data_IF_401193924804
#
_entry.id   IF_401193924804
#
_cell.length_a   1.000
_cell.length_b   1.000
_cell.length_c   1.000
_cell.angle_alpha   90.00
_cell.angle_beta   90.00
_cell.angle_gamma   90.00
#
_symmetry.space_group_name_H-M   'P 1'
#
loop_
_entity.id
_entity.type
_entity.pdbx_description
1 polymer ?
#
# COMPACT_ATOMS: atom_id res chain seq x y z
N UNK A 1 -12.83 13.47 6.71
CA UNK A 1 -13.98 12.55 5.95
C UNK A 1 -15.10 13.07 5.61
N UNK A 2 -16.12 12.89 5.01
CA UNK A 2 -17.65 12.72 5.11
C UNK A 2 -18.28 12.43 5.53
N UNK A 3 -17.95 12.70 6.99
CA UNK A 3 -18.63 12.70 8.43
C UNK A 3 -19.26 11.37 8.41
N UNK A 4 -19.47 10.83 7.79
CA UNK A 4 -20.28 9.20 8.39
C UNK A 4 -19.65 8.27 9.18
N UNK A 5 -20.69 7.55 10.36
CA UNK A 5 -20.90 7.23 10.86
C UNK A 5 -19.38 5.48 10.64
N UNK A 6 -19.11 4.91 11.21
CA UNK A 6 -17.59 3.61 10.79
C UNK A 6 -18.95 2.88 10.38
N UNK A 7 -20.38 2.64 10.80
CA UNK A 7 -21.08 1.73 10.77
C UNK A 7 -21.63 1.67 9.60
N UNK A 8 -22.39 2.76 8.92
CA UNK A 8 -22.34 2.91 7.92
C UNK A 8 -20.92 2.40 6.31
N UNK A 9 -19.78 3.29 7.09
CA UNK A 9 -18.73 2.47 6.35
C UNK A 9 -18.94 1.52 6.15
N UNK A 10 -18.76 0.44 7.39
CA UNK A 10 -18.83 -0.85 7.22
C UNK A 10 -19.97 -1.51 6.01
N UNK A 11 -20.95 -0.80 5.79
CA UNK A 11 -22.23 -1.03 4.69
C UNK A 11 -22.04 -0.92 3.67
N UNK A 12 -20.86 0.08 3.72
CA UNK A 12 -20.50 0.49 2.65
C UNK A 12 -19.52 -0.02 1.34
N UNK A 13 -18.93 -0.67 2.66
CA UNK A 13 -17.35 -2.10 2.21
C UNK A 13 -18.25 -3.23 2.12
N UNK A 14 -19.40 -3.78 3.03
CA UNK A 14 -20.01 -4.74 2.15
C UNK A 14 -20.63 -4.88 1.01
N UNK A 15 -21.35 -3.80 0.79
CA UNK A 15 -21.75 -3.55 -0.58
C UNK A 15 -20.63 -3.52 -1.76
N UNK A 16 -19.64 -3.09 -1.51
CA UNK A 16 -18.61 -2.67 -2.59
C UNK A 16 -18.21 -4.16 -2.69
N UNK A 17 -18.05 -5.23 -1.81
CA UNK A 17 -17.51 -6.47 -1.60
C UNK A 17 -18.26 -7.21 -2.20
N UNK A 18 -19.56 -7.31 -2.01
CA UNK A 18 -20.36 -8.15 -3.34
C UNK A 18 -20.43 -7.39 -4.16
N UNK A 19 -20.58 -6.37 -4.79
CA UNK A 19 -20.43 -5.76 -6.11
C UNK A 19 -18.90 -6.36 -6.71
N UNK A 20 -17.60 -6.66 -5.66
CA UNK A 20 -16.66 -6.81 -6.36
C UNK A 20 -16.59 -8.50 -6.86
N UNK A 21 -17.24 -9.61 -5.86
CA UNK A 21 -17.81 -10.44 -6.41
C UNK A 21 -18.46 -10.63 -7.69
N UNK A 22 -19.21 -10.18 -8.41
CA UNK A 22 -19.69 -9.76 -9.05
C UNK A 22 -19.23 -9.58 -10.24
N UNK A 23 -18.66 -8.54 -10.01
CA UNK A 23 -17.75 -7.86 -11.43
C UNK A 23 -16.44 -9.17 -11.25
N UNK A 24 -15.99 -9.99 -10.62
CA UNK A 24 -15.43 -10.94 -10.49
C UNK A 24 -15.76 -11.84 -11.15
N UNK A 25 -16.80 -12.33 -11.00
CA UNK A 25 -17.41 -13.78 -12.28
C UNK A 25 -17.75 -12.99 -13.46
N UNK A 26 -18.10 -11.89 -13.98
CA UNK A 26 -18.40 -11.63 -14.69
C UNK A 26 -17.10 -10.93 -15.87
N UNK A 27 -15.90 -11.54 -14.82
CA UNK A 27 -14.48 -10.74 -15.68
C UNK A 27 -14.53 -9.24 -16.12
N UNK A 28 -14.85 -8.60 -15.55
CA UNK A 28 -14.91 -7.32 -15.81
C UNK A 28 -13.56 -6.84 -15.06
N UNK A 29 -13.51 -6.90 -13.81
CA UNK A 29 -12.20 -6.93 -13.71
C UNK A 29 -11.24 -7.13 -13.77
N UNK A 30 -10.95 -8.43 -14.80
CA UNK A 30 -9.85 -9.03 -15.52
C UNK A 30 -9.81 -7.98 -16.53
N UNK A 31 -10.89 -7.49 -17.03
CA UNK A 31 -10.91 -7.33 -18.43
C UNK A 31 -10.06 -5.81 -18.22
N UNK A 32 -10.55 -5.02 -17.46
CA UNK A 32 -9.60 -4.08 -16.68
C UNK A 32 -8.28 -3.92 -16.49
N UNK A 33 -8.08 -5.08 -16.06
CA UNK A 33 -6.25 -5.48 -15.97
C UNK A 33 -5.68 -5.28 -17.08
N UNK A 34 -6.29 -6.61 -18.45
CA UNK A 34 -5.74 -7.10 -19.18
C UNK A 34 -5.84 -5.42 -20.39
N UNK A 35 -6.83 -4.57 -19.90
CA UNK A 35 -6.81 -3.06 -20.96
C UNK A 35 -5.19 -2.62 -20.63
N UNK A 36 -4.58 -2.30 -19.87
CA UNK A 36 -3.80 -1.62 -19.06
C UNK A 36 -2.58 -2.17 -19.88
N UNK A 37 -1.85 -1.40 -20.84
CA UNK A 37 -0.75 -1.50 -21.96
C UNK A 37 0.74 -1.97 -20.23
N UNK A 38 1.49 -2.69 -21.14
CA UNK A 38 2.44 -3.07 -20.62
C UNK A 38 3.28 -2.34 -19.70
N UNK A 39 3.79 -1.75 -20.65
CA UNK A 39 5.07 -0.62 -20.53
C UNK A 39 3.98 0.34 -19.32
N UNK A 40 2.60 0.64 -19.16
CA UNK A 40 1.85 1.70 -17.74
C UNK A 40 1.97 0.44 -16.78
N UNK A 41 1.87 -0.76 -17.07
CA UNK A 41 2.00 -1.86 -15.57
C UNK A 41 3.60 -1.77 -15.25
N UNK A 42 4.69 -2.11 -15.76
CA UNK A 42 5.44 -1.68 -15.03
C UNK A 42 5.95 -0.17 -14.24
N UNK A 43 5.26 0.88 -14.55
CA UNK A 43 5.34 2.01 -14.09
C UNK A 43 4.09 2.01 -13.19
N UNK A 44 3.53 1.59 -13.17
CA UNK A 44 2.59 1.17 -11.83
C UNK A 44 3.05 0.13 -10.73
N UNK A 45 4.14 -0.60 -10.72
CA UNK A 45 5.01 -1.34 -10.61
C UNK A 45 6.05 -0.68 -9.45
N UNK A 46 7.09 0.60 -10.52
CA UNK A 46 7.88 1.24 -10.14
C UNK A 46 7.38 2.68 -9.38
N UNK A 47 5.66 3.20 -9.35
CA UNK A 47 5.32 4.14 -8.60
C UNK A 47 4.65 3.76 -7.45
N UNK A 48 4.39 2.27 -7.22
CA UNK A 48 4.45 1.67 -6.10
C UNK A 48 5.76 1.79 -5.55
N UNK A 49 6.17 1.42 -5.49
CA UNK A 49 7.48 0.97 -4.66
C UNK A 49 8.36 2.81 -3.91
N UNK A 50 8.40 4.01 -5.20
CA UNK A 50 8.46 5.12 -4.80
C UNK A 50 7.59 5.57 -3.27
N UNK A 51 6.47 4.92 -4.12
CA UNK A 51 5.08 5.60 -2.90
C UNK A 51 5.03 4.94 -1.42
N UNK A 52 5.56 3.40 -1.62
CA UNK A 52 5.86 2.60 -0.28
C UNK A 52 7.32 3.24 0.81
N UNK A 53 8.28 3.68 -0.51
CA UNK A 53 9.07 4.55 -0.34
C UNK A 53 9.17 5.88 0.85
N UNK A 54 8.40 6.73 0.32
CA UNK A 54 7.96 7.82 1.06
C UNK A 54 6.95 7.68 2.12
N UNK A 55 5.99 6.93 1.90
CA UNK A 55 5.66 6.49 3.10
C UNK A 55 6.71 5.96 4.12
N UNK A 56 7.29 5.13 4.11
CA UNK A 56 8.01 4.53 5.03
C UNK A 56 8.99 6.14 5.54
N UNK A 57 9.71 6.77 5.03
CA UNK A 57 10.04 8.21 5.04
C UNK A 57 9.18 8.86 6.01
N UNK A 58 8.14 8.78 5.63
CA UNK A 58 6.87 9.87 6.62
C UNK A 58 6.75 9.29 8.22
N UNK A 59 6.39 7.96 7.96
CA UNK A 59 6.23 6.78 9.29
C UNK A 59 7.70 7.47 9.91
N UNK A 60 8.98 6.62 9.80
CA UNK A 60 9.60 6.89 10.21
C UNK A 60 10.20 8.88 10.79
N UNK A 61 9.27 9.49 10.46
CA UNK A 61 9.51 11.47 10.75
C UNK A 61 11.26 11.92 10.17
N UNK A 62 11.50 11.06 8.82
CA UNK A 62 12.48 11.73 8.50
C UNK A 62 12.11 12.50 7.54
N UNK A 63 11.15 12.75 6.39
CA UNK A 63 10.12 13.19 5.84
C UNK A 63 9.10 13.88 6.56
N UNK A 64 8.61 15.39 6.63
CA UNK A 64 7.75 15.47 7.45
C UNK A 64 7.23 16.70 6.90
N UNK A 65 5.99 17.65 7.25
CA UNK A 65 5.24 18.50 6.73
C UNK A 65 6.11 19.45 6.72
N UNK A 66 5.95 20.26 5.60
CA UNK A 66 6.94 21.43 5.00
C UNK A 66 5.80 22.52 4.48
N UNK A 67 6.65 23.88 4.39
CA UNK A 67 5.65 25.06 3.85
C UNK A 67 5.37 24.71 2.20
N UNK A 68 6.22 23.79 1.34
CA UNK A 68 6.28 23.89 0.56
C UNK A 68 5.42 22.12 -0.22
N UNK A 69 5.03 21.57 0.76
CA UNK A 69 4.63 20.21 0.74
C UNK A 69 5.26 19.23 1.57
N UNK A 70 7.16 19.36 1.63
CA UNK A 70 7.52 18.30 2.54
C UNK A 70 8.66 18.79 3.36
N UNK A 71 9.29 18.46 3.70
CA UNK A 71 10.51 18.66 4.06
C UNK A 71 11.62 17.22 4.80
N UNK A 72 12.70 17.94 5.46
CA UNK A 72 13.39 16.66 6.00
C UNK A 72 13.21 17.43 7.15
N UNK A 73 13.73 16.29 8.54
CA UNK A 73 13.90 16.21 9.95
C UNK A 73 14.84 16.94 10.31
N UNK A 74 14.68 18.20 10.80
CA UNK A 74 15.31 18.90 11.69
C UNK A 74 16.06 18.61 12.95
N UNK A 75 17.14 17.88 13.03
CA UNK A 75 17.53 17.58 14.03
C UNK A 75 18.26 18.62 15.13
N UNK A 76 18.74 20.29 14.46
CA UNK A 76 18.75 20.95 15.08
C UNK A 76 17.93 22.02 15.96
N UNK A 77 16.33 21.77 15.35
CA UNK A 77 15.30 21.59 15.89
C UNK A 77 14.75 21.56 17.07
N UNK A 78 15.19 19.98 16.84
CA UNK A 78 14.27 18.95 17.91
C UNK A 78 15.92 18.82 18.83
N UNK A 79 16.82 19.52 18.60
CA UNK A 79 18.07 19.74 19.83
C UNK A 79 17.41 20.96 20.98
N UNK A 80 17.41 21.82 19.95
CA UNK A 80 16.89 23.29 20.59
C UNK A 80 15.76 23.01 21.37
N UNK A 81 14.58 22.86 20.82
CA UNK A 81 13.06 22.24 21.29
C UNK A 81 12.93 21.42 22.57
N UNK A 82 14.13 20.53 22.81
CA UNK A 82 14.17 19.39 23.39
C UNK A 82 13.59 18.33 23.28
N UNK A 83 13.22 17.97 21.94
CA UNK A 83 12.43 16.48 22.09
C UNK A 83 13.19 15.61 21.12
N UNK A 84 14.50 16.27 20.80
CA UNK A 84 15.46 15.14 20.72
C UNK A 84 15.72 13.53 20.96
N UNK A 85 15.39 13.33 22.40
CA UNK A 85 15.20 12.02 22.98
C UNK A 85 13.93 11.47 22.61
N UNK A 86 13.19 11.92 22.51
CA UNK A 86 11.59 11.59 21.81
C UNK A 86 11.57 11.56 20.65
N UNK A 87 11.94 12.55 19.94
CA UNK A 87 11.15 12.16 18.45
C UNK A 87 12.76 12.22 17.18
N UNK A 88 13.63 12.75 17.50
CA UNK A 88 15.35 12.68 17.26
C UNK A 88 15.66 11.87 17.26
N UNK A 89 15.88 10.61 18.45
CA UNK A 89 16.45 9.62 17.92
C UNK A 89 15.96 8.83 17.26
N UNK A 90 14.58 8.67 16.70
CA UNK A 90 13.42 7.29 16.40
C UNK A 90 13.87 7.73 15.00
N UNK A 91 14.43 9.22 14.42
CA UNK A 91 14.69 9.41 13.32
C UNK A 91 15.79 8.63 13.01
N UNK A 92 17.06 9.00 13.67
CA UNK A 92 18.51 8.42 13.75
C UNK A 92 18.15 6.85 13.42
N UNK A 93 17.04 6.86 14.66
CA UNK A 93 17.14 4.80 14.52
C UNK A 93 16.80 4.90 13.14
N UNK A 94 15.85 5.03 12.27
CA UNK A 94 15.13 4.98 11.03
C UNK A 94 16.23 4.29 10.01
N UNK A 95 17.12 5.96 10.17
CA UNK A 95 18.26 5.75 9.05
C UNK A 95 19.02 5.14 9.08
N UNK A 96 19.91 4.74 10.51
CA UNK A 96 20.56 3.54 10.89
C UNK A 96 19.78 1.93 10.73
N UNK A 97 18.83 1.93 10.93
CA UNK A 97 17.79 0.23 10.42
C UNK A 97 17.95 0.33 9.08
N UNK A 98 17.53 1.41 8.41
CA UNK A 98 17.99 1.57 6.34
C UNK A 98 19.37 1.13 6.41
N UNK A 99 20.17 0.96 7.01
CA UNK A 99 21.73 1.41 6.13
C UNK A 99 21.56 -0.69 7.21
N UNK A 100 21.33 -1.02 8.15
CA UNK A 100 21.69 -2.16 8.48
C UNK A 100 21.21 -3.14 7.20
N UNK A 101 19.49 -2.66 7.53
CA UNK A 101 18.52 -3.74 6.54
C UNK A 101 19.48 -3.84 5.21
N UNK A 102 19.64 -2.81 4.49
CA UNK A 102 20.22 -2.83 2.93
C UNK A 102 21.62 -3.50 3.33
N UNK A 103 22.18 -3.73 4.29
CA UNK A 103 23.42 -4.41 4.84
C UNK A 103 23.02 -5.69 4.70
N UNK A 104 21.92 -5.92 5.13
CA UNK A 104 21.49 -7.76 5.38
C UNK A 104 21.04 -7.88 3.92
N UNK A 105 20.57 -7.13 3.22
CA UNK A 105 20.67 -7.43 1.40
C UNK A 105 21.69 -7.93 0.98
N UNK A 106 22.74 -6.55 0.72
CA UNK A 106 23.55 -7.04 0.14
C UNK A 106 24.12 -8.18 0.48
N UNK A 107 24.37 -8.85 1.69
CA UNK A 107 24.83 -9.97 2.17
C UNK A 107 24.22 -11.07 2.28
N UNK A 108 22.89 -10.92 1.53
CA UNK A 108 22.32 -12.02 1.11
C UNK A 108 21.74 -13.21 2.30
N UNK A 109 21.53 -12.16 3.46
CA UNK A 109 21.21 -12.63 4.59
C UNK A 109 19.61 -13.27 4.50
N UNK A 110 19.42 -14.60 4.83
CA UNK A 110 17.60 -15.29 4.44
C UNK A 110 16.94 -14.33 5.82
N UNK A 111 15.84 -13.73 5.80
CA UNK A 111 14.95 -12.94 6.14
C UNK A 111 15.65 -11.57 6.63
N UNK A 112 16.07 -10.84 5.92
CA UNK A 112 16.60 -9.68 5.66
C UNK A 112 16.02 -8.55 6.15
N UNK A 113 14.98 -8.13 5.71
CA UNK A 113 14.09 -7.62 5.96
C UNK A 113 13.33 -7.70 8.35
N UNK A 114 12.89 -8.65 7.95
CA UNK A 114 12.53 -9.50 9.23
C UNK A 114 13.79 -8.92 10.59
N UNK A 115 14.47 -8.92 10.08
CA UNK A 115 16.23 -8.97 11.12
C UNK A 115 16.25 -7.40 10.79
N UNK A 116 15.90 -6.60 10.22
CA UNK A 116 16.40 -5.25 10.04
C UNK A 116 15.24 -4.75 10.48
N UNK A 117 13.93 -5.26 10.64
CA UNK A 117 12.71 -4.53 11.63
C UNK A 117 13.34 -4.99 13.44
N UNK A 118 13.79 -6.29 13.24
CA UNK A 118 13.95 -6.53 14.74
C UNK A 118 15.56 -6.32 15.48
N UNK A 119 16.47 -6.26 14.90
CA UNK A 119 17.45 -5.24 14.92
C UNK A 119 17.52 -3.65 15.30
N UNK A 120 16.57 -3.07 14.65
CA UNK A 120 16.14 -1.47 14.53
C UNK A 120 15.37 -1.33 15.99
N UNK A 121 14.43 -2.39 15.94
CA UNK A 121 13.70 -2.17 17.37
C UNK A 121 14.37 -2.53 18.39
N UNK A 122 15.30 -3.57 18.66
CA UNK A 122 16.24 -3.98 19.87
C UNK A 122 16.88 -2.73 19.94
N UNK A 123 17.71 -1.89 19.25
CA UNK A 123 18.07 -0.76 19.15
C UNK A 123 17.57 0.19 19.78
N UNK A 124 16.34 0.45 19.56
CA UNK A 124 15.79 1.46 20.19
C UNK A 124 15.10 1.14 21.50
N UNK A 125 14.87 -0.34 22.04
CA UNK A 125 14.94 -0.85 23.04
C UNK A 125 16.22 -0.50 23.81
N UNK A 126 17.34 -0.69 23.81
CA UNK A 126 18.67 -0.24 24.51
C UNK A 126 18.89 1.30 24.59
N UNK A 127 18.09 2.10 23.63
CA UNK A 127 18.04 3.47 23.22
C UNK A 127 17.16 3.79 24.57
N UNK A 128 15.90 3.32 24.76
CA UNK A 128 15.10 3.25 26.31
C UNK A 128 15.74 2.82 27.52
N UNK A 129 16.15 1.82 27.63
CA UNK A 129 17.12 1.37 28.61
C UNK A 129 18.05 2.24 29.08
N UNK A 130 18.84 3.12 28.12
CA UNK A 130 20.19 4.00 28.64
C UNK A 130 19.75 5.25 28.88
N UNK A 131 18.34 5.30 28.72
CA UNK A 131 17.50 6.60 28.92
C UNK A 131 18.04 8.10 27.88
N UNK A 132 18.25 7.60 26.44
CA UNK A 132 18.49 8.09 24.94
C UNK A 132 17.15 8.12 24.78
N UNK A 133 16.44 7.16 24.78
CA UNK A 133 14.95 7.66 24.15
C UNK A 133 14.17 7.50 24.98
N UNK A 134 13.48 8.79 25.52
CA UNK A 134 12.52 8.95 26.37
C UNK A 134 10.79 8.64 26.05
N UNK A 135 10.19 7.95 26.13
CA UNK A 135 8.63 7.79 25.90
C UNK A 135 8.02 9.16 25.75
N UNK A 136 7.18 9.92 25.08
CA UNK A 136 6.32 11.09 25.33
C UNK A 136 5.06 10.71 24.65
N UNK A 137 4.10 10.03 25.58
CA UNK A 137 2.47 9.41 24.91
C UNK A 137 1.73 10.81 24.32
N UNK A 138 2.00 12.02 24.47
CA UNK A 138 1.24 12.95 24.25
C UNK A 138 1.79 13.53 23.24
N UNK A 139 2.76 13.09 22.52
CA UNK A 139 3.04 13.47 21.09
C UNK A 139 3.22 12.19 20.22
N UNK A 140 2.79 10.93 20.93
CA UNK A 140 2.67 9.64 19.95
C UNK A 140 3.82 8.71 20.13
N UNK A 141 4.81 9.57 21.05
CA UNK A 141 6.28 8.40 21.31
C UNK A 141 5.62 7.45 22.63
N UNK A 142 5.61 6.08 22.13
CA UNK A 142 5.13 5.18 23.21
C UNK A 142 6.46 4.51 23.22
N UNK A 143 6.04 3.60 25.07
CA UNK A 143 7.19 2.57 25.16
C UNK A 143 7.63 1.45 23.85
N UNK A 144 8.54 1.51 23.83
CA UNK A 144 9.39 0.08 22.47
C UNK A 144 9.26 -1.07 23.76
N UNK A 145 8.83 -1.14 24.74
CA UNK A 145 8.98 -2.41 25.69
C UNK A 145 7.82 -3.31 26.02
N UNK A 146 7.57 -4.18 25.33
CA UNK A 146 5.69 -4.52 25.39
C UNK A 146 5.84 -4.64 27.17
N UNK A 147 4.30 -4.54 27.27
CA UNK A 147 3.86 -4.22 28.22
C UNK A 147 3.74 -6.02 28.84
N UNK A 148 3.63 -6.62 27.96
CA UNK A 148 3.54 -8.49 28.35
C UNK A 148 3.35 -9.04 27.40
N UNK A 149 4.09 -10.01 27.03
CA UNK A 149 4.17 -10.98 25.70
C UNK A 149 3.16 -12.00 25.41
N UNK A 150 2.30 -11.96 25.81
CA UNK A 150 1.17 -13.25 25.32
C UNK A 150 -0.33 -12.23 26.17
N UNK A 151 -1.25 -11.79 25.42
CA UNK A 151 -2.77 -11.31 25.61
C UNK A 151 -3.69 -12.72 25.12
N UNK A 152 -5.06 -12.39 26.01
CA UNK A 152 -6.22 -12.78 25.22
C UNK A 152 -6.53 -11.87 24.42
N UNK A 153 -6.94 -12.35 22.86
CA UNK A 153 -7.63 -11.76 21.62
C UNK A 153 -8.88 -10.92 22.06
N UNK A 154 -8.79 -9.56 21.88
CA UNK A 154 -9.80 -8.92 22.09
C UNK A 154 -11.50 -9.62 21.67
N UNK A 155 -12.81 -9.27 22.20
CA UNK A 155 -13.70 -9.78 21.91
C UNK A 155 -14.08 -8.87 20.53
N UNK A 156 -14.16 -9.74 19.45
CA UNK A 156 -15.09 -8.98 17.94
C UNK A 156 -16.74 -8.21 18.24
N UNK A 157 -17.27 -8.45 19.15
CA UNK A 157 -18.80 -8.17 19.64
C UNK A 157 -18.81 -7.15 19.62
N UNK A 158 -18.24 -6.33 19.97
CA UNK A 158 -18.09 -4.51 19.15
C UNK A 158 -18.49 -3.85 17.70
N UNK A 159 -17.26 -4.84 17.26
CA UNK A 159 -17.52 -4.62 16.05
C UNK A 159 -18.45 -5.67 14.65
N UNK A 160 -18.55 -7.08 15.11
CA UNK A 160 -19.21 -7.65 14.14
C UNK A 160 -20.73 -7.98 14.38
N UNK A 161 -20.84 -7.32 12.69
CA UNK A 161 -21.94 -7.66 12.09
C UNK A 161 -22.85 -6.03 12.59
N UNK A 162 -21.80 -4.90 12.18
CA UNK A 162 -22.44 -3.45 13.45
C UNK A 162 -22.96 -2.94 11.90
N UNK A 163 -22.97 -3.50 10.66
CA UNK A 163 -23.15 -2.49 9.28
C UNK A 163 -24.45 -2.14 9.49
N UNK A 164 -24.31 -0.65 9.26
CA UNK A 164 -25.82 0.08 9.58
C UNK A 164 -26.45 -0.29 7.77
N UNK A 165 -27.49 -0.89 7.50
CA UNK A 165 -28.00 -0.21 6.11
C UNK A 165 -29.14 0.53 6.09
N UNK A 166 -29.19 1.96 6.99
CA UNK A 166 -30.50 2.29 6.73
C UNK A 166 -30.41 3.38 5.62
N UNK A 167 -29.40 3.94 5.22
CA UNK A 167 -29.26 5.02 4.22
C UNK A 167 -29.19 4.77 2.78
N UNK A 168 -28.86 3.05 2.86
CA UNK A 168 -28.34 2.07 1.77
C UNK A 168 -28.75 3.00 0.47
N UNK A 169 -29.84 3.25 0.29
CA UNK A 169 -30.57 3.69 -1.14
C UNK A 169 -30.42 5.49 -1.26
N UNK A 170 -29.62 5.92 -0.28
CA UNK A 170 -29.60 7.24 -0.67
C UNK A 170 -28.18 7.68 -1.43
N UNK A 171 -28.33 8.49 -2.16
CA UNK A 171 -27.89 9.23 -3.52
C UNK A 171 -26.25 9.10 -2.56
N UNK A 172 -25.82 9.72 -1.61
CA UNK A 172 -24.29 10.42 -0.74
C UNK A 172 -23.54 8.84 -0.47
N UNK A 173 -24.69 7.63 0.16
CA UNK A 173 -24.03 6.62 0.40
C UNK A 173 -23.96 5.66 -0.96
N UNK A 174 -24.49 5.89 -2.34
CA UNK A 174 -24.05 5.34 -3.97
C UNK A 174 -22.98 6.00 -3.66
N UNK A 175 -22.46 7.41 -3.61
CA UNK A 175 -20.98 8.24 -4.22
C UNK A 175 -20.09 7.26 -3.11
N UNK A 176 -20.48 7.31 -2.03
CA UNK A 176 -19.63 6.35 -1.25
C UNK A 176 -18.91 4.83 -1.73
N UNK A 177 -19.65 4.23 -2.06
CA UNK A 177 -19.53 2.87 -2.33
C UNK A 177 -18.78 3.38 -3.48
N UNK A 178 -19.22 3.83 -4.39
CA UNK A 178 -18.21 4.49 -5.59
C UNK A 178 -17.04 4.43 -5.65
N UNK A 179 -17.00 5.61 -4.57
CA UNK A 179 -15.38 5.82 -4.39
C UNK A 179 -14.53 4.73 -3.64
N UNK A 180 -15.21 3.84 -2.95
CA UNK A 180 -14.44 2.73 -2.54
C UNK A 180 -14.53 1.84 -3.77
N UNK A 181 -15.38 1.83 -4.21
CA UNK A 181 -15.02 0.64 -5.16
C UNK A 181 -13.72 1.35 -6.35
N UNK A 182 -14.10 2.61 -6.53
CA UNK A 182 -13.08 2.93 -7.72
C UNK A 182 -11.89 2.96 -7.07
N UNK A 183 -11.88 3.07 -5.68
CA UNK A 183 -10.33 2.89 -5.08
C UNK A 183 -9.81 1.86 -4.93
N UNK A 184 -10.62 0.63 -4.70
CA UNK A 184 -9.90 -0.68 -4.31
C UNK A 184 -9.62 -1.40 -5.39
N UNK A 185 -10.36 -0.97 -6.67
CA UNK A 185 -10.40 -1.90 -7.87
C UNK A 185 -8.74 -1.33 -8.28
N UNK A 186 -8.61 -0.62 -8.46
CA UNK A 186 -7.42 0.26 -8.77
C UNK A 186 -5.96 -0.19 -8.33
N UNK A 187 -6.81 0.10 -6.71
CA UNK A 187 -5.00 -0.55 -5.17
C UNK A 187 -4.97 -2.10 -6.10
N UNK A 188 -6.38 -2.89 -5.83
CA UNK A 188 -5.85 -4.44 -5.77
C UNK A 188 -5.61 -4.36 -7.14
N UNK A 189 -5.90 -4.16 -8.60
CA UNK A 189 -5.36 -4.45 -9.79
C UNK A 189 -3.68 -3.71 -9.16
N UNK A 190 -3.33 -2.50 -9.15
CA UNK A 190 -2.27 -1.69 -8.91
C UNK A 190 -1.49 -2.91 -8.06
N UNK A 191 -1.49 -3.41 -6.78
CA UNK A 191 -0.82 -3.94 -6.13
C UNK A 191 -0.65 -5.67 -6.78
N UNK A 192 -1.35 -6.33 -7.91
CA UNK A 192 -1.15 -7.40 -7.82
C UNK A 192 -0.34 -7.10 -9.66
N UNK A 193 -0.71 -5.94 -10.20
CA UNK A 193 0.41 -5.50 -11.21
C UNK A 193 1.94 -5.94 -10.37
N UNK A 194 2.54 -5.17 -9.66
CA UNK A 194 3.10 -4.76 -8.67
C UNK A 194 3.98 -5.93 -8.04
N UNK A 195 3.11 -6.68 -7.93
CA UNK A 195 3.32 -8.06 -7.21
C UNK A 195 3.73 -9.26 -8.00
N UNK A 196 3.13 -8.85 -8.81
CA UNK A 196 3.01 -10.26 -10.40
C UNK A 196 4.73 -9.91 -11.04
N UNK A 197 5.02 -8.67 -11.78
CA UNK A 197 5.86 -8.19 -12.18
C UNK A 197 6.72 -8.79 -11.81
N UNK A 198 7.24 -8.00 -10.32
CA UNK A 198 8.12 -9.00 -9.10
C UNK A 198 8.70 -10.00 -9.29
N UNK A 199 7.25 -10.91 -9.09
CA UNK A 199 7.39 -12.21 -9.37
C UNK A 199 7.58 -13.34 -10.29
N UNK A 200 7.92 -12.59 -11.44
CA UNK A 200 7.78 -12.74 -13.18
C UNK A 200 6.58 -13.86 -13.56
N UNK A 201 5.55 -13.48 -12.88
CA UNK A 201 4.41 -14.06 -13.27
C UNK A 201 3.65 -13.65 -14.31
N UNK A 202 3.67 -12.37 -14.75
CA UNK A 202 3.38 -11.76 -16.20
C UNK A 202 4.07 -13.21 -17.44
N UNK A 203 2.87 -13.18 -18.08
CA UNK A 203 3.29 -12.97 -19.59
C UNK A 203 3.41 -12.79 -20.32
N UNK A 204 3.78 -12.97 -21.82
CA UNK A 204 4.51 -12.23 -22.83
C UNK A 204 3.66 -10.85 -23.27
N UNK A 205 2.25 -11.11 -23.13
CA UNK A 205 1.21 -10.42 -23.02
C UNK A 205 0.80 -9.27 -21.70
N UNK A 206 1.58 -9.68 -20.64
CA UNK A 206 1.56 -8.18 -19.65
C UNK A 206 0.55 -9.29 -19.05
N UNK A 207 -0.29 -10.15 -19.38
CA UNK A 207 -1.28 -10.59 -18.33
C UNK A 207 -0.64 -11.80 -17.24
N UNK A 208 -1.48 -11.68 -16.24
CA UNK A 208 -1.63 -12.31 -15.20
C UNK A 208 -2.23 -13.66 -15.46
N UNK A 209 -1.93 -15.29 -15.15
CA UNK A 209 -2.62 -16.55 -15.37
C UNK A 209 -3.75 -16.63 -14.29
N UNK A 210 -4.54 -17.02 -14.23
CA UNK A 210 -5.51 -17.38 -13.14
C UNK A 210 -5.91 -16.15 -12.31
N UNK A 211 -5.98 -14.60 -13.04
CA UNK A 211 -6.26 -13.46 -12.04
C UNK A 211 -7.56 -13.49 -11.55
N UNK A 212 -8.73 -14.09 -12.16
CA UNK A 212 -9.72 -14.19 -11.68
C UNK A 212 -10.22 -14.77 -10.79
N UNK A 213 -9.40 -15.88 -10.25
CA UNK A 213 -9.28 -16.40 -8.56
C UNK A 213 -8.52 -15.37 -7.92
N UNK A 214 -7.64 -14.90 -7.91
CA UNK A 214 -6.59 -13.90 -7.39
C UNK A 214 -7.97 -12.44 -6.81
N UNK A 215 -8.58 -11.96 -8.09
CA UNK A 215 -9.70 -11.15 -7.53
C UNK A 215 -10.84 -11.35 -6.90
N UNK A 216 -11.00 -13.15 -7.13
CA UNK A 216 -12.34 -13.26 -6.31
C UNK A 216 -12.37 -13.74 -4.35
N UNK A 217 -10.69 -14.12 -4.65
CA UNK A 217 -10.05 -13.90 -3.28
C UNK A 217 -10.49 -12.78 -2.37
N UNK A 218 -10.07 -11.71 -2.97
CA UNK A 218 -10.09 -10.33 -2.46
C UNK A 218 -11.58 -9.88 -2.54
N UNK A 219 -12.34 -10.01 -3.12
CA UNK A 219 -13.86 -9.56 -2.96
C UNK A 219 -13.93 -10.58 -1.74
N UNK A 220 -13.69 -11.70 -2.03
CA UNK A 220 -14.52 -12.42 -0.31
C UNK A 220 -13.88 -12.05 0.29
N UNK A 221 -12.78 -11.81 0.65
CA UNK A 221 -12.08 -11.02 1.49
C UNK A 221 -12.66 -9.72 2.54
N UNK A 222 -12.60 -8.56 1.18
CA UNK A 222 -13.49 -7.32 1.99
C UNK A 222 -15.02 -7.94 2.09
N UNK A 223 -15.62 -8.50 1.32
CA UNK A 223 -16.96 -8.32 2.27
C UNK A 223 -16.78 -9.51 3.50
N UNK A 224 -16.11 -10.70 3.88
CA UNK A 224 -16.10 -10.96 5.19
C UNK A 224 -15.62 -9.98 6.00
N UNK A 225 -14.16 -9.31 5.56
CA UNK A 225 -13.97 -8.40 6.65
C UNK A 225 -14.69 -7.50 6.90
N UNK A 226 -15.76 -7.02 6.15
CA UNK A 226 -16.96 -5.81 6.52
C UNK A 226 -17.58 -6.74 7.55
N UNK A 227 -18.44 -7.85 7.52
CA UNK A 227 -18.76 -8.85 8.40
C UNK A 227 -18.29 -8.79 9.77
N UNK A 228 -16.33 -9.04 9.54
CA UNK A 228 -16.08 -8.89 10.70
C UNK A 228 -16.04 -7.92 11.62
N UNK A 229 -15.76 -6.41 10.86
CA UNK A 229 -15.83 -5.41 11.25
C UNK A 229 -14.63 -4.50 10.88
N UNK A 230 -14.06 -5.06 9.75
CA UNK A 230 -12.68 -4.33 9.01
C UNK A 230 -13.59 -3.62 8.27
N UNK A 231 -12.17 -2.45 7.81
CA UNK A 231 -12.33 -2.03 6.12
C UNK A 231 -12.21 -2.82 5.12
N UNK A 232 -12.33 -2.65 3.75
CA UNK A 232 -11.85 -3.08 2.71
C UNK A 232 -10.57 -3.65 2.92
N UNK A 233 -10.20 -5.39 2.41
CA UNK A 233 -8.95 -6.17 2.62
C UNK A 233 -9.08 -6.29 0.68
N UNK A 234 -7.41 -5.63 1.07
CA UNK A 234 -7.00 -5.53 -0.54
C UNK A 234 -5.41 -7.00 -0.32
N UNK A 235 -4.80 -6.65 -1.41
CA UNK A 235 -4.14 -7.47 -1.80
C UNK A 235 -2.94 -6.34 -1.39
N UNK A 236 -1.75 -7.00 -0.13
CA UNK A 236 -0.61 -6.25 0.18
C UNK A 236 0.87 -5.75 -0.60
N UNK A 237 1.35 -4.56 -0.73
CA UNK A 237 2.68 -4.96 -1.84
C UNK A 237 3.87 -5.61 -0.54
N UNK A 238 3.71 -5.28 0.48
CA UNK A 238 4.57 -6.17 1.53
C UNK A 238 4.66 -7.41 1.34
N UNK A 239 3.65 -7.99 0.14
CA UNK A 239 3.66 -9.35 -0.41
C UNK A 239 5.37 -9.34 -1.36
N UNK A 240 5.19 -8.44 -1.91
CA UNK A 240 6.83 -8.53 -2.49
C UNK A 240 7.80 -8.50 -1.92
N UNK A 241 8.08 -8.86 -0.41
CA UNK A 241 9.04 -9.39 -0.04
C UNK A 241 9.11 -10.51 0.24
N UNK A 242 7.93 -11.31 0.58
CA UNK A 242 7.92 -12.98 0.76
C UNK A 242 8.55 -13.15 -1.11
N UNK A 243 7.91 -12.64 -1.68
CA UNK A 243 8.35 -12.95 -3.06
C UNK A 243 9.38 -12.85 -3.63
N UNK A 244 10.41 -11.82 -2.89
CA UNK A 244 12.11 -11.61 -2.90
C UNK A 244 12.93 -13.06 -2.29
N UNK A 245 12.34 -13.19 -1.26
CA UNK A 245 12.43 -14.46 -0.34
C UNK A 245 12.65 -15.62 -1.08
N UNK A 246 11.24 -16.27 -2.03
CA UNK A 246 11.64 -17.07 -3.08
C UNK A 246 10.05 -17.67 -2.72
N UNK A 247 9.05 -17.10 -2.17
CA UNK A 247 7.78 -17.56 -2.34
C UNK A 247 6.86 -17.60 -3.62
N UNK A 248 6.56 -18.70 -4.16
CA UNK A 248 5.97 -18.66 -4.96
C UNK A 248 4.64 -19.78 -5.38
N UNK A 249 3.88 -19.94 -4.33
CA UNK A 249 2.82 -20.74 -3.68
C UNK A 249 1.81 -20.68 -2.61
N UNK A 250 0.32 -20.75 -3.16
CA UNK A 250 -0.30 -20.20 -2.40
C UNK A 250 -0.14 -20.53 -0.79
N UNK A 251 0.77 -21.86 -0.64
CA UNK A 251 1.38 -22.58 1.24
C UNK A 251 1.52 -21.02 1.19
N UNK A 252 2.87 -20.38 1.27
CA UNK A 252 3.32 -18.90 1.46
C UNK A 252 2.36 -18.17 2.38
N UNK A 253 1.46 -18.11 1.62
CA UNK A 253 0.12 -17.19 2.25
C UNK A 253 -0.61 -17.98 3.64
N UNK A 254 -0.75 -19.05 2.98
CA UNK A 254 -1.43 -19.91 4.37
C UNK A 254 -0.47 -19.79 5.78
N UNK A 255 0.59 -20.00 5.23
CA UNK A 255 1.77 -19.75 6.43
C UNK A 255 1.61 -18.24 7.40
N UNK A 256 1.42 -17.00 6.17
CA UNK A 256 1.19 -15.73 6.43
C UNK A 256 -0.10 -15.78 7.41
N UNK A 257 -1.02 -15.99 7.20
CA UNK A 257 -2.61 -16.28 7.37
C UNK A 257 -2.35 -17.12 8.91
N UNK A 258 -1.71 -17.91 9.03
CA UNK A 258 -1.48 -18.69 10.09
C UNK A 258 -0.91 -17.73 11.60
N UNK A 259 0.31 -16.96 10.61
CA UNK A 259 0.84 -16.08 11.55
C UNK A 259 0.28 -14.81 12.30
N UNK A 260 -0.87 -14.37 11.04
CA UNK A 260 -1.68 -13.40 11.38
C UNK A 260 -2.61 -13.89 12.46
N UNK A 261 -3.29 -14.82 12.33
CA UNK A 261 -3.79 -15.57 13.81
C UNK A 261 -3.33 -15.91 14.85
N UNK A 262 -1.53 -16.67 14.59
CA UNK A 262 -1.17 -16.45 16.24
C UNK A 262 -0.78 -14.87 16.98
N UNK A 263 -0.70 -14.27 15.86
CA UNK A 263 0.11 -12.40 16.34
C UNK A 263 -1.07 -11.98 17.36
N UNK A 264 -2.79 -12.58 17.30
CA UNK A 264 -3.49 -12.13 17.99
C UNK A 264 -3.33 -12.14 19.22
N UNK A 265 -2.51 -13.28 19.41
CA UNK A 265 -2.00 -13.63 21.36
C UNK A 265 -0.61 -12.93 21.46
N UNK A 266 -0.17 -12.03 20.65
CA UNK A 266 1.21 -11.74 21.23
C UNK A 266 0.92 -10.61 20.57
N UNK A 267 -0.30 -9.68 20.12
CA UNK A 267 -1.02 -8.23 20.25
C UNK A 267 0.77 -7.23 20.70
N UNK A 268 0.52 -7.78 22.48
CA UNK A 268 1.25 -6.79 22.93
C UNK A 268 3.29 -6.53 22.42
N UNK A 269 3.50 -7.01 21.63
CA UNK A 269 4.61 -7.58 21.18
C UNK A 269 4.64 -6.82 19.91
N UNK A 270 3.72 -6.65 19.02
CA UNK A 270 3.40 -6.64 17.78
C UNK A 270 3.14 -4.83 17.93
N UNK A 271 2.10 -4.91 18.82
CA UNK A 271 1.84 -3.21 19.05
C UNK A 271 2.74 -2.41 19.73
N UNK A 272 4.28 -2.96 20.06
CA UNK A 272 5.18 -2.36 20.86
C UNK A 272 5.83 -2.17 19.62
N UNK A 273 6.49 -2.53 18.58
CA UNK A 273 6.74 -2.49 17.33
C UNK A 273 6.86 -1.36 16.49
N UNK A 274 7.18 0.06 16.51
CA UNK A 274 7.52 1.37 16.46
C UNK A 274 7.18 1.61 14.92
N UNK A 275 6.67 2.54 14.63
CA UNK A 275 6.52 2.99 12.80
C UNK A 275 8.07 2.90 12.42
N UNK A 276 9.72 3.43 13.28
CA UNK A 276 10.38 3.95 12.72
C UNK A 276 11.34 2.50 12.91
N UNK A 277 10.83 1.22 13.27
CA UNK A 277 11.81 0.31 13.20
C UNK A 277 10.79 -0.59 11.75
N UNK A 278 9.83 -0.20 11.52
CA UNK A 278 9.01 -0.97 9.85
C UNK A 278 9.31 -0.24 9.11
N UNK A 279 9.99 1.25 9.21
CA UNK A 279 9.92 1.92 8.14
C UNK A 279 11.46 1.66 6.94
N UNK A 280 12.67 1.02 7.88
CA UNK A 280 13.77 0.13 6.72
C UNK A 280 12.98 -0.69 5.80
N UNK A 281 11.74 -1.69 6.10
CA UNK A 281 11.40 -2.77 5.54
C UNK A 281 10.48 -1.89 4.36
N UNK A 282 9.74 -0.96 4.38
CA UNK A 282 9.16 -0.20 3.44
C UNK A 282 10.39 0.39 2.22
N UNK A 283 10.95 1.24 2.95
CA UNK A 283 12.43 1.99 1.77
C UNK A 283 12.88 0.69 1.10
N UNK A 284 13.22 -0.41 1.99
CA UNK A 284 13.84 -1.63 0.82
C UNK A 284 13.07 -2.46 -0.17
N UNK A 285 11.88 -2.62 0.63
CA UNK A 285 10.59 -3.27 -0.39
C UNK A 285 10.68 -2.32 -1.48
N UNK A 286 10.17 -0.95 -1.45
CA UNK A 286 9.77 -0.09 -2.17
C UNK A 286 11.54 0.23 -3.44
N UNK A 287 12.37 -0.38 -3.00
CA UNK A 287 13.51 -0.67 -3.50
C UNK A 287 13.34 -1.34 -4.89
N UNK A 288 13.21 -2.30 -4.31
CA UNK A 288 13.23 -3.75 -4.98
C UNK A 288 11.62 -4.07 -6.02
N UNK A 289 10.39 -3.29 -5.64
CA UNK A 289 10.00 -2.35 -6.98
C UNK A 289 10.24 -1.67 -7.99
N UNK A 290 10.88 -0.59 -7.26
CA UNK A 290 12.20 0.24 -8.66
C UNK A 290 12.65 -0.43 -9.39
N UNK A 291 13.19 -1.43 -9.40
CA UNK A 291 14.09 -2.04 -10.18
C UNK A 291 13.00 -2.43 -11.01
N UNK A 292 11.78 -2.24 -11.49
CA UNK A 292 11.01 -2.24 -13.25
C UNK A 292 10.99 -1.58 -14.09
N UNK A 293 11.89 0.15 -13.07
CA UNK A 293 12.29 0.99 -13.99
C UNK A 293 13.33 0.47 -15.21
N UNK A 294 14.15 -0.13 -14.99
CA UNK A 294 15.26 -0.56 -16.36
C UNK A 294 14.53 -1.29 -17.21
N UNK A 295 13.22 -1.87 -16.93
CA UNK A 295 12.12 -2.65 -18.23
C UNK A 295 11.31 -1.71 -19.15
N UNK A 296 10.89 -0.43 -18.15
CA UNK A 296 10.52 0.44 -19.17
C UNK A 296 11.39 1.08 -20.47
N UNK A 297 10.49 1.10 -21.89
CA UNK A 297 11.50 1.80 -23.24
C UNK A 297 11.37 2.96 -23.12
N UNK A 298 11.73 4.08 -22.30
CA UNK A 298 11.78 5.07 -21.75
C UNK A 298 12.08 6.31 -23.58
N UNK A 299 12.89 5.08 -24.61
CA UNK A 299 13.17 6.42 -26.01
C UNK A 299 11.39 6.39 -26.63
N UNK A 300 10.62 5.81 -26.40
CA UNK A 300 9.25 5.95 -26.79
C UNK A 300 8.28 7.01 -25.94
N UNK A 301 8.16 8.06 -26.56
CA UNK A 301 7.88 9.16 -25.55
C UNK A 301 6.12 8.81 -25.53
N UNK A 302 5.42 8.19 -26.22
CA UNK A 302 4.50 8.13 -26.11
C UNK A 302 3.81 6.87 -25.16
N UNK A 303 4.72 6.33 -24.74
CA UNK A 303 4.19 5.22 -23.29
C UNK A 303 5.61 6.11 -22.48
N UNK A 304 7.13 6.74 -22.62
CA UNK A 304 7.47 7.35 -21.72
C UNK A 304 6.96 8.05 -20.83
N UNK A 305 6.27 8.92 -21.29
CA UNK A 305 5.85 10.05 -20.36
C UNK A 305 4.49 9.93 -19.70
N UNK A 306 3.40 8.81 -20.05
CA UNK A 306 2.74 8.68 -19.65
C UNK A 306 3.12 7.73 -18.48
N UNK A 307 4.11 6.49 -18.46
CA UNK A 307 4.78 5.76 -17.53
C UNK A 307 5.98 7.00 -16.64
N UNK A 308 6.12 7.92 -17.02
CA UNK A 308 6.77 9.00 -15.67
C UNK A 308 5.75 9.42 -15.13
N UNK A 309 4.45 10.10 -15.39
CA UNK A 309 3.38 10.30 -15.07
C UNK A 309 2.76 9.24 -14.08
N UNK A 310 2.54 8.48 -14.18
CA UNK A 310 1.81 6.91 -13.15
C UNK A 310 2.91 7.64 -12.29
N UNK A 311 4.02 7.13 -12.12
CA UNK A 311 5.41 6.83 -11.15
C UNK A 311 5.31 8.33 -10.41
N UNK A 312 5.21 9.37 -10.71
CA UNK A 312 5.73 10.57 -10.22
C UNK A 312 4.07 10.87 -9.20
N UNK A 313 3.18 10.48 -9.87
CA UNK A 313 1.70 10.84 -9.40
C UNK A 313 1.19 9.82 -8.30
N UNK A 314 2.08 8.96 -7.92
CA UNK A 314 1.33 8.36 -6.54
C UNK A 314 1.97 8.92 -5.67
N UNK A 315 3.55 8.92 -5.53
CA UNK A 315 3.75 9.84 -4.21
C UNK A 315 3.07 10.88 -3.81
N UNK A 316 2.77 12.25 -4.95
CA UNK A 316 2.70 13.43 -4.89
C UNK A 316 0.92 13.54 -4.55
N UNK A 317 0.38 12.57 -5.11
CA UNK A 317 -1.19 12.65 -4.83
C UNK A 317 -1.29 11.78 -3.49
N UNK A 318 -0.49 10.78 -2.85
CA UNK A 318 -0.66 10.35 -1.88
C UNK A 318 -1.41 9.23 -2.38
N UNK A 319 -1.80 8.93 -3.55
CA UNK A 319 -2.40 6.98 -3.88
C UNK A 319 -2.01 6.82 -5.29
N UNK A 320 -2.09 5.54 -4.84
CA UNK A 320 -2.35 4.61 -5.89
C UNK A 320 -2.52 4.86 -7.09
N UNK A 321 -4.01 4.52 -6.52
CA UNK A 321 -5.26 4.89 -7.65
C UNK A 321 -4.87 6.18 -8.18
N UNK A 322 -4.73 7.31 -7.98
CA UNK A 322 -4.66 8.52 -8.65
C UNK A 322 -3.13 8.73 -9.77
N UNK A 323 -2.47 7.97 -9.16
CA UNK A 323 -1.13 7.71 -10.31
C UNK A 323 -1.48 6.85 -11.77
N UNK A 324 -2.51 5.63 -11.19
CA UNK A 324 -2.87 5.15 -12.13
C UNK A 324 -3.68 5.51 -13.37
N UNK A 325 -4.95 6.74 -12.70
CA UNK A 325 -5.48 7.52 -13.43
C UNK A 325 -4.52 8.22 -14.17
N UNK A 326 -3.78 9.40 -13.61
CA UNK A 326 -2.94 10.23 -14.77
C UNK A 326 -2.11 9.21 -15.64
N UNK A 327 -1.52 8.16 -14.98
CA UNK A 327 -1.03 7.21 -16.22
C UNK A 327 -1.78 7.08 -17.44
N UNK A 328 -3.25 6.39 -17.08
CA UNK A 328 -4.65 6.36 -18.17
C UNK A 328 -4.54 7.36 -18.84
N UNK A 329 -4.92 8.23 -18.44
CA UNK A 329 -5.39 9.63 -19.21
C UNK A 329 -4.40 9.90 -19.80
N UNK A 330 -3.32 10.22 -19.28
CA UNK A 330 -2.09 11.02 -20.44
C UNK A 330 -1.38 9.77 -21.38
N UNK A 331 -1.79 8.70 -21.63
CA UNK A 331 -1.57 7.26 -22.13
C UNK A 331 -2.27 7.92 -23.41
N UNK A 332 -3.84 7.47 -23.16
CA UNK A 332 -4.64 8.01 -23.78
C UNK A 332 -5.04 9.01 -24.71
N UNK A 333 -4.50 10.36 -24.41
CA UNK A 333 -4.85 11.52 -24.73
C UNK A 333 -2.85 11.36 -25.81
N UNK A 334 -2.15 11.42 -25.20
CA UNK A 334 -1.19 11.13 -25.99
C UNK A 334 -1.02 9.99 -27.17
N UNK A 335 -1.53 8.89 -27.06
CA UNK A 335 -2.00 8.20 -28.52
C UNK A 335 -2.86 9.07 -29.30
N UNK A 336 -4.01 9.18 -28.72
CA UNK A 336 -4.85 10.24 -29.79
C UNK A 336 -4.21 11.16 -30.19
N UNK A 337 -3.45 11.87 -29.91
CA UNK A 337 -2.67 13.09 -30.31
C UNK A 337 -1.84 12.49 -31.17
N UNK A 338 -0.96 11.84 -30.73
CA UNK A 338 -0.43 11.40 -31.66
C UNK A 338 -0.36 10.25 -32.84
N UNK A 339 -1.78 10.43 -33.20
CA UNK A 339 -2.05 9.86 -34.33
C UNK A 339 -2.21 8.16 -34.23
N UNK A 340 -1.96 7.54 -33.37
CA UNK A 340 -1.73 6.38 -33.08
C UNK A 340 -2.97 5.70 -32.37
N UNK A 341 -4.24 6.36 -32.10
CA UNK A 341 -5.83 5.98 -31.94
C UNK A 341 -6.05 4.62 -31.45
N UNK A 342 -5.47 3.60 -32.57
CA UNK A 342 -5.87 2.17 -32.84
C UNK A 342 -4.98 1.44 -31.74
N UNK A 343 -4.13 2.17 -31.19
CA UNK A 343 -3.31 1.42 -30.27
C UNK A 343 -4.01 1.31 -28.86
N UNK A 344 -4.78 2.30 -28.57
CA UNK A 344 -5.41 2.74 -27.55
C UNK A 344 -6.74 1.17 -27.25
N UNK A 345 -7.10 0.83 -26.03
CA UNK A 345 -8.03 -0.36 -26.70
C UNK A 345 -9.28 0.19 -26.05
N UNK A 346 -10.93 -0.24 -26.37
CA UNK A 346 -11.63 0.70 -26.07
C UNK A 346 -11.89 1.13 -25.08
N UNK A 347 -11.84 -0.07 -23.97
CA UNK A 347 -11.85 -0.02 -22.62
C UNK A 347 -11.17 1.16 -21.54
N UNK A 348 -10.09 1.07 -22.69
CA UNK A 348 -9.21 2.49 -22.21
C UNK A 348 -9.72 3.92 -21.96
N UNK A 349 -10.38 3.94 -23.21
CA UNK A 349 -11.38 4.69 -23.30
C UNK A 349 -12.45 5.41 -22.13
N UNK A 350 -12.85 4.18 -22.22
CA UNK A 350 -14.03 3.94 -21.16
C UNK A 350 -13.51 4.35 -19.79
N UNK A 351 -12.07 3.97 -19.17
CA UNK A 351 -11.93 4.08 -18.14
C UNK A 351 -11.46 5.88 -17.94
N UNK A 352 -10.78 6.23 -19.08
CA UNK A 352 -10.13 7.65 -19.62
C UNK A 352 -11.73 8.56 -19.29
N UNK A 353 -12.86 8.15 -19.82
CA UNK A 353 -13.82 9.00 -19.20
C UNK A 353 -14.25 9.27 -18.11
N UNK A 354 -14.07 8.01 -17.47
CA UNK A 354 -14.92 7.23 -15.99
C UNK A 354 -14.10 8.49 -14.99
N UNK A 355 -12.44 8.38 -15.36
CA UNK A 355 -11.79 9.24 -14.71
C UNK A 355 -11.96 10.98 -14.31
N UNK A 356 -12.09 11.05 -15.90
CA UNK A 356 -12.03 12.71 -16.11
C UNK A 356 -13.39 12.99 -15.41
N UNK A 357 -14.53 12.15 -15.72
CA UNK A 357 -15.62 12.46 -14.90
C UNK A 357 -15.90 12.30 -13.27
N UNK A 358 -14.74 11.58 -12.36
CA UNK A 358 -14.58 11.46 -11.23
C UNK A 358 -13.67 12.63 -10.57
N UNK A 359 -12.83 13.20 -11.51
CA UNK A 359 -12.32 14.65 -11.58
C UNK A 359 -13.04 16.14 -10.86
N UNK A 360 -14.21 15.85 -12.20
CA UNK A 360 -15.13 17.09 -12.36
C UNK A 360 -16.39 16.78 -11.19
N UNK A 361 -16.65 15.89 -10.95
CA UNK A 361 -18.24 15.37 -10.10
C UNK A 361 -17.62 15.02 -8.35
N UNK A 362 -16.56 14.33 -7.78
CA UNK A 362 -16.13 13.90 -6.66
C UNK A 362 -14.91 14.57 -6.67
#
# INVERSE_FOLDING_TARGET
GMGYSWEVALAAVCVEGLIFILLSLTNVREAIFNAIPGELKLAVSVGIGLFITFIGLQNAHVVVDGATLVTLFSFKEAITAGTFASEGITVLLALIGTLITSLLVIKNVKGNILLGILITWGLGILCQLTGLYVPNPEAGFHSLIPASLIAMPASLAPTFMKMDFSNVLSVNFLVVVFSFLFVDIFDTLGTLIGCASKADMLDKDGKLPRIKGALLADAIGTTVGAVLGTSTITTFVESSSGIAEGARTGLSSIVVGGLFLLSLFFSPVFLAIPSFATAPALIVVGFFMMQQVAKIDWNNMLTAIPAFICIFAMPFAYSISEGIAFGIISYTVLHLAGGKAKKVTPLMYVLTVIFILKYIFL
#
